data_IF_262600686513
#
_entry.id   IF_262600686513
#
_cell.length_a   1.000
_cell.length_b   1.000
_cell.length_c   1.000
_cell.angle_alpha   90.00
_cell.angle_beta   90.00
_cell.angle_gamma   90.00
#
_symmetry.space_group_name_H-M   'P 1'
#
loop_
_entity.id
_entity.type
_entity.pdbx_description
1 polymer ?
#
# COMPACT_ATOMS: atom_id res chain seq x y z
N UNK A 1 6.86 -4.48 6.18
CA UNK A 1 7.70 -4.77 4.68
C UNK A 1 7.23 -5.89 4.19
N UNK A 2 7.15 -5.90 2.98
CA UNK A 2 6.84 -6.67 2.34
C UNK A 2 7.74 -7.44 1.88
N UNK A 3 8.31 -9.13 2.03
CA UNK A 3 9.57 -9.22 1.66
C UNK A 3 9.88 -10.11 0.37
N UNK A 4 8.73 -10.53 -0.01
CA UNK A 4 8.68 -11.20 -1.31
C UNK A 4 7.56 -11.03 -1.79
N UNK A 5 7.36 -10.15 -2.92
CA UNK A 5 5.99 -9.62 -3.58
C UNK A 5 5.30 -10.88 -4.36
N UNK A 6 6.31 -11.71 -5.10
CA UNK A 6 5.61 -12.97 -5.59
C UNK A 6 4.93 -14.03 -5.49
N UNK A 7 4.88 -13.80 -3.60
CA UNK A 7 3.77 -14.34 -3.29
C UNK A 7 2.61 -13.73 -2.93
N UNK A 8 2.01 -12.80 -3.32
CA UNK A 8 1.51 -11.89 -3.14
C UNK A 8 0.22 -11.98 -4.25
N UNK A 9 -1.83 -11.80 -3.98
CA UNK A 9 -1.95 -12.30 -4.78
C UNK A 9 -3.32 -11.25 -5.42
N UNK A 10 -3.68 -10.63 -6.10
CA UNK A 10 -4.62 -10.00 -6.15
C UNK A 10 -6.05 -10.56 -5.46
N UNK A 11 -6.84 -9.15 -4.73
CA UNK A 11 -7.77 -9.07 -3.70
C UNK A 11 -6.99 -9.28 -2.47
N UNK A 12 -5.64 -9.81 -1.78
CA UNK A 12 -5.18 -9.58 -1.01
C UNK A 12 -5.48 -8.45 -0.02
N UNK A 13 -5.46 -8.51 1.35
CA UNK A 13 -5.30 -7.46 2.22
C UNK A 13 -4.03 -6.98 2.99
N UNK A 14 -3.50 -5.83 3.18
CA UNK A 14 -2.60 -6.12 3.13
C UNK A 14 -2.83 -4.48 3.99
N UNK A 15 -1.92 -4.01 4.74
CA UNK A 15 -1.62 -3.24 6.17
C UNK A 15 -0.86 -2.11 5.95
N UNK A 16 -1.23 -0.50 5.51
CA UNK A 16 -0.52 0.35 5.38
C UNK A 16 0.65 0.98 6.37
N UNK A 17 1.74 0.66 6.48
CA UNK A 17 2.61 1.40 7.74
C UNK A 17 2.52 2.42 7.65
N UNK A 18 1.98 3.20 8.50
CA UNK A 18 1.54 4.46 8.63
C UNK A 18 2.99 5.68 8.72
N UNK A 19 4.24 5.04 9.97
CA UNK A 19 5.10 5.67 10.27
C UNK A 19 6.20 5.52 8.74
N UNK A 20 5.85 4.81 7.90
CA UNK A 20 6.74 4.95 6.76
C UNK A 20 5.79 5.80 5.28
N UNK A 21 4.79 6.08 5.18
CA UNK A 21 3.96 6.64 4.09
C UNK A 21 3.80 8.35 4.94
N UNK A 22 3.82 8.62 6.27
CA UNK A 22 3.88 9.98 7.01
C UNK A 22 3.94 11.15 6.42
N UNK A 23 5.38 10.95 5.60
CA UNK A 23 6.32 11.99 5.29
C UNK A 23 5.78 12.22 3.87
N UNK A 24 5.60 11.09 3.19
CA UNK A 24 5.14 11.14 1.73
C UNK A 24 3.34 11.37 1.18
N UNK A 25 2.55 11.16 1.95
CA UNK A 25 1.29 11.33 1.37
C UNK A 25 0.51 12.94 2.12
N UNK A 26 -0.35 13.35 1.01
CA UNK A 26 -1.03 14.21 1.46
C UNK A 26 -1.83 13.75 3.10
N UNK A 27 -2.22 15.08 4.01
CA UNK A 27 -2.59 15.04 4.91
C UNK A 27 -4.44 14.20 4.80
N UNK A 28 -4.86 14.28 3.72
CA UNK A 28 -6.48 13.77 4.04
C UNK A 28 -5.92 12.06 3.88
N UNK A 29 -5.25 12.12 2.49
CA UNK A 29 -5.43 10.53 2.48
C UNK A 29 -4.67 9.45 3.67
N UNK A 30 -3.49 10.44 4.71
CA UNK A 30 -3.15 10.16 5.75
C UNK A 30 -3.82 9.68 7.17
N UNK A 31 -5.05 10.79 6.70
CA UNK A 31 -6.38 10.84 8.12
C UNK A 31 -7.07 9.58 7.60
N UNK A 32 -7.20 9.16 6.06
CA UNK A 32 -7.97 8.14 6.34
C UNK A 32 -7.44 6.27 6.40
N UNK A 33 -6.59 6.79 6.13
CA UNK A 33 -5.20 5.56 6.12
C UNK A 33 -5.10 5.00 7.82
N UNK A 34 -5.17 6.31 8.29
CA UNK A 34 -4.79 6.20 10.32
C UNK A 34 -6.72 5.40 10.15
N UNK A 35 -7.57 5.67 9.93
CA UNK A 35 -8.63 5.44 10.19
C UNK A 35 -8.87 4.10 9.89
N UNK A 36 -8.33 3.32 8.60
CA UNK A 36 -8.91 1.69 8.05
C UNK A 36 -7.15 1.90 7.50
N UNK A 37 -6.42 1.45 7.88
CA UNK A 37 -5.30 0.72 7.19
C UNK A 37 -5.11 -0.40 6.33
N UNK A 38 -6.13 -0.96 6.39
CA UNK A 38 -6.26 -2.11 5.05
C UNK A 38 -6.88 -2.17 4.00
N UNK A 39 -6.09 -2.12 3.15
CA UNK A 39 -6.39 -1.94 1.78
C UNK A 39 -5.99 -3.14 1.08
N UNK A 40 -6.28 -3.10 -0.15
CA UNK A 40 -6.90 -4.47 -0.74
C UNK A 40 -5.61 -4.17 -2.51
N UNK A 41 -5.16 -5.35 -2.36
CA UNK A 41 -3.89 -5.38 -3.89
C UNK A 41 -4.52 -5.35 -4.73
N UNK A 42 -4.70 -4.65 -6.05
CA UNK A 42 -5.21 -4.74 -7.24
C UNK A 42 -4.28 -4.81 -8.29
N UNK A 43 -3.09 -4.37 -8.03
CA UNK A 43 -2.03 -4.71 -9.40
C UNK A 43 -0.77 -4.21 -8.86
N UNK A 44 0.30 -3.99 -10.08
CA UNK A 44 1.57 -3.71 -9.55
C UNK A 44 1.48 -2.56 -10.54
N UNK A 45 3.00 -1.71 -10.39
CA UNK A 45 3.52 -1.09 -11.27
C UNK A 45 4.88 -0.81 -11.41
N UNK A 46 5.36 -0.30 -12.35
CA UNK A 46 7.00 0.12 -12.12
C UNK A 46 6.99 1.68 -11.89
N UNK A 47 7.64 1.68 -10.71
CA UNK A 47 8.09 3.27 -10.74
C UNK A 47 9.35 3.35 -10.54
N UNK A 48 9.62 4.82 -10.23
CA UNK A 48 11.37 5.44 -10.45
C UNK A 48 12.20 4.68 -9.70
N UNK A 49 13.44 4.65 -10.77
CA UNK A 49 14.16 3.73 -10.26
C UNK A 49 14.37 2.16 -10.10
N UNK A 50 13.24 1.44 -11.68
CA UNK A 50 13.08 0.26 -11.58
C UNK A 50 12.26 -0.17 -10.13
N UNK A 51 12.12 0.31 -9.38
CA UNK A 51 11.38 -0.32 -7.98
C UNK A 51 9.63 -0.73 -8.12
N UNK A 52 8.95 -1.81 -7.77
CA UNK A 52 7.82 -2.20 -7.66
C UNK A 52 7.17 -0.96 -7.35
N UNK A 53 5.81 -0.80 -7.06
CA UNK A 53 4.85 -0.38 -6.35
C UNK A 53 3.82 -1.05 -6.37
N UNK A 54 3.26 -1.23 -5.58
CA UNK A 54 1.67 -2.26 -5.09
C UNK A 54 0.48 -1.46 -5.15
N UNK A 55 -0.04 -1.69 -6.01
CA UNK A 55 -1.44 -0.29 -6.30
C UNK A 55 -2.57 -1.22 -5.72
N UNK A 56 -2.69 -0.83 -4.55
CA UNK A 56 -3.68 -0.70 -3.88
C UNK A 56 -5.29 0.07 -3.81
N UNK A 57 -6.29 -0.60 -3.17
CA UNK A 57 -7.80 -0.09 -3.20
C UNK A 57 -8.04 0.61 -1.93
N UNK A 58 -7.97 1.78 -1.26
CA UNK A 58 -8.09 2.24 -0.09
C UNK A 58 -9.41 1.79 0.34
N UNK A 59 -9.68 1.73 1.66
CA UNK A 59 -11.26 1.89 2.29
C UNK A 59 -12.37 2.76 1.67
N UNK A 60 -11.78 3.94 1.07
CA UNK A 60 -12.54 4.97 0.66
C UNK A 60 -13.06 4.69 -0.92
N UNK A 61 -12.51 2.96 -1.82
CA UNK A 61 -12.72 3.21 -3.01
C UNK A 61 -11.29 3.77 -3.63
N UNK A 62 -10.64 4.36 -3.28
CA UNK A 62 -9.76 5.39 -4.02
C UNK A 62 -8.35 4.25 -4.04
N UNK A 63 -8.24 4.38 -5.46
CA UNK A 63 -6.68 3.55 -6.04
C UNK A 63 -5.61 4.28 -5.93
N UNK A 64 -4.66 3.80 -5.23
CA UNK A 64 -3.06 4.82 -5.01
C UNK A 64 -2.38 3.52 -5.09
N UNK A 65 -0.75 3.95 -4.72
CA UNK A 65 0.55 3.03 -4.64
C UNK A 65 0.85 3.01 -3.77
N UNK A 66 2.07 2.29 -3.14
CA UNK A 66 2.70 2.24 -2.26
C UNK A 66 4.19 1.29 -2.71
N UNK A 67 5.18 1.87 -2.31
CA UNK A 67 6.63 1.10 -1.91
C UNK A 67 6.38 -0.41 -1.11
N UNK A 68 7.07 -1.84 -1.45
CA UNK A 68 6.94 -3.03 -0.65
C UNK A 68 7.46 -2.26 0.76
N UNK A 69 8.07 -1.55 1.43
CA UNK A 69 8.60 -1.53 2.69
C UNK A 69 7.44 -0.23 3.33
N UNK A 70 6.50 0.21 2.83
CA UNK A 70 5.50 0.54 3.14
C UNK A 70 3.83 0.05 3.47
N UNK A 71 4.01 -1.35 3.39
CA UNK A 71 3.23 -2.24 3.45
C UNK A 71 3.69 -3.29 4.22
N UNK A 72 2.77 -3.78 4.88
CA UNK A 72 2.96 -5.12 5.66
C UNK A 72 1.71 -6.39 5.08
N UNK A 73 2.02 -7.93 5.47
CA UNK A 73 0.82 -8.19 5.38
C UNK A 73 0.38 -8.89 6.40
N UNK A 74 -0.97 -9.32 6.36
CA UNK A 74 -1.80 -9.83 7.46
C UNK A 74 -1.87 -10.74 7.35
N UNK A 75 -1.31 -11.03 9.55
CA UNK A 75 -1.31 -12.60 9.60
C UNK A 75 -2.67 -12.89 10.12
#
# INVERSE_FOLDING_TARGET
>A
MIRDTSTLQKGQLLRVEINEVKDRLPINILEDIRKEPIVELVGYKMVDGNEFGLVVKLNNGEINWFFEKELSEIM
#
